data_IF_394633233900
#
_entry.id   IF_394633233900
#
_cell.length_a   1.000
_cell.length_b   1.000
_cell.length_c   1.000
_cell.angle_alpha   90.00
_cell.angle_beta   90.00
_cell.angle_gamma   90.00
#
_symmetry.space_group_name_H-M   'P 1'
#
loop_
_entity.id
_entity.type
_entity.pdbx_description
1 polymer ?
#
# COMPACT_ATOMS: atom_id res chain seq x y z
N UNK A 1 -28.67 -12.59 -5.89
CA UNK A 1 -28.06 -11.41 -6.04
C UNK A 1 -28.02 -10.95 -4.09
N UNK A 2 -29.32 -11.23 -3.45
CA UNK A 2 -29.28 -11.02 -2.15
C UNK A 2 -28.43 -11.29 -1.06
N UNK A 3 -27.66 -12.26 -1.17
CA UNK A 3 -27.14 -12.60 -0.39
C UNK A 3 -25.88 -11.96 0.37
N UNK A 4 -25.51 -11.16 -0.92
CA UNK A 4 -24.07 -10.06 -1.25
C UNK A 4 -24.34 -8.86 -0.18
N UNK A 5 -25.94 -8.51 -0.61
CA UNK A 5 -26.39 -6.78 0.14
C UNK A 5 -26.88 -7.57 1.30
N UNK A 6 -27.34 -8.57 1.57
CA UNK A 6 -27.86 -8.64 2.83
C UNK A 6 -26.75 -8.88 3.70
N UNK A 7 -25.85 -9.87 3.70
CA UNK A 7 -25.10 -10.24 5.00
C UNK A 7 -23.35 -9.35 4.26
N UNK A 8 -23.22 -9.26 3.32
CA UNK A 8 -21.64 -8.91 2.99
C UNK A 8 -21.22 -6.89 3.32
N UNK A 9 -22.63 -7.06 3.06
CA UNK A 9 -22.84 -4.85 3.17
C UNK A 9 -22.25 -4.95 4.59
N UNK A 10 -23.42 -5.49 5.23
CA UNK A 10 -23.26 -4.82 6.66
C UNK A 10 -21.73 -5.39 7.50
N UNK A 11 -21.32 -6.94 7.19
CA UNK A 11 -19.99 -6.90 7.88
C UNK A 11 -18.77 -5.88 7.29
N UNK A 12 -18.87 -5.53 5.65
CA UNK A 12 -18.06 -4.34 5.35
C UNK A 12 -17.98 -3.02 6.26
N UNK A 13 -19.48 -2.41 6.61
CA UNK A 13 -19.82 -1.69 7.06
C UNK A 13 -19.41 -2.02 8.80
N UNK A 14 -19.50 -2.59 9.61
CA UNK A 14 -18.85 -3.21 10.66
C UNK A 14 -17.51 -2.87 10.63
N UNK A 15 -16.90 -3.46 9.70
CA UNK A 15 -15.25 -3.26 9.54
C UNK A 15 -15.06 -2.36 9.22
N UNK A 16 -15.74 -1.10 8.56
CA UNK A 16 -15.10 0.01 8.48
C UNK A 16 -15.24 0.65 9.34
N UNK A 17 -16.13 0.60 10.54
CA UNK A 17 -16.31 1.23 11.80
C UNK A 17 -15.26 0.96 12.81
N UNK A 18 -14.77 -0.62 12.95
CA UNK A 18 -14.36 -1.10 13.67
C UNK A 18 -12.65 -0.75 13.54
N UNK A 19 -12.52 -0.75 12.14
CA UNK A 19 -11.10 -0.09 11.95
C UNK A 19 -10.98 1.54 12.15
N UNK A 20 -11.86 2.32 11.64
CA UNK A 20 -11.77 3.71 11.96
C UNK A 20 -11.86 3.95 13.43
N UNK A 21 -12.90 3.32 14.18
CA UNK A 21 -12.24 3.52 15.86
C UNK A 21 -11.12 3.14 16.33
N UNK A 22 -10.44 2.14 16.08
CA UNK A 22 -9.22 1.69 16.00
C UNK A 22 -8.47 2.77 15.64
N UNK A 23 -8.29 3.06 14.33
CA UNK A 23 -6.91 4.68 13.93
C UNK A 23 -7.56 5.59 15.01
N UNK A 24 -8.89 5.74 15.48
CA UNK A 24 -9.17 6.85 16.51
C UNK A 24 -8.34 6.65 17.67
N UNK A 25 -8.06 5.35 18.42
CA UNK A 25 -8.07 5.05 20.08
C UNK A 25 -6.00 5.11 19.54
N UNK A 26 -5.58 4.66 18.43
CA UNK A 26 -4.14 3.95 17.95
C UNK A 26 -3.91 4.63 16.90
N UNK A 27 -3.60 6.04 16.83
CA UNK A 27 -3.19 6.87 15.93
C UNK A 27 -1.52 5.85 14.99
N UNK A 28 -0.97 6.21 16.47
CA UNK A 28 0.38 5.56 16.40
C UNK A 28 0.92 4.33 15.13
N UNK A 29 -0.55 2.88 15.78
CA UNK A 29 -0.47 1.96 15.28
C UNK A 29 -0.90 1.86 13.57
N UNK A 30 -1.61 2.94 13.40
CA UNK A 30 -2.00 3.21 12.15
C UNK A 30 -1.25 3.93 11.05
N UNK A 31 -0.08 4.49 11.77
CA UNK A 31 1.10 4.75 10.81
C UNK A 31 1.85 3.53 10.50
N UNK A 32 2.27 3.01 11.53
CA UNK A 32 3.23 1.66 11.10
C UNK A 32 2.42 0.61 10.32
N UNK A 33 1.44 0.53 10.54
CA UNK A 33 0.67 -0.47 8.96
C UNK A 33 0.54 0.54 8.03
N UNK A 34 0.42 2.00 7.72
CA UNK A 34 0.15 2.69 6.47
C UNK A 34 1.91 2.56 5.62
N UNK A 35 2.62 2.84 6.67
CA UNK A 35 4.37 2.79 6.11
C UNK A 35 4.55 1.02 6.31
N UNK A 36 4.63 -0.06 6.37
CA UNK A 36 4.66 -1.38 6.71
C UNK A 36 3.89 -1.76 4.99
N UNK A 37 2.34 -1.29 5.21
CA UNK A 37 1.71 -1.28 3.17
C UNK A 37 2.14 -1.04 2.54
N UNK A 38 2.79 0.55 2.54
CA UNK A 38 3.03 1.33 1.78
C UNK A 38 4.73 0.64 0.98
N UNK A 39 5.36 0.01 2.02
CA UNK A 39 6.82 -0.96 1.91
C UNK A 39 6.16 -1.72 0.95
N UNK A 40 5.47 -2.75 1.68
CA UNK A 40 5.02 -3.94 0.48
C UNK A 40 5.11 -3.85 -0.73
N UNK A 41 4.22 -2.34 -1.08
CA UNK A 41 3.63 -1.96 -2.43
C UNK A 41 5.20 -1.32 -3.23
N UNK A 42 5.58 -0.66 -2.83
CA UNK A 42 6.85 -0.36 -2.98
C UNK A 42 7.88 -1.37 -3.54
N UNK A 43 7.97 -2.35 -2.70
CA UNK A 43 8.73 -3.40 -2.86
C UNK A 43 7.47 -4.26 -4.14
N UNK A 44 6.82 -4.55 -4.42
CA UNK A 44 6.26 -4.89 -5.45
C UNK A 44 6.61 -4.14 -6.74
N UNK A 45 6.67 -2.82 -6.69
CA UNK A 45 7.29 -1.99 -8.00
C UNK A 45 8.09 -1.92 -8.16
N UNK A 46 9.51 -2.08 -7.35
CA UNK A 46 10.68 -2.87 -7.24
C UNK A 46 10.84 -3.84 -8.23
N UNK A 47 10.07 -5.01 -7.52
CA UNK A 47 10.14 -6.33 -8.10
C UNK A 47 9.69 -6.63 -9.39
N UNK A 48 8.78 -5.83 -10.17
CA UNK A 48 7.96 -5.96 -11.24
C UNK A 48 9.39 -4.91 -12.37
N UNK A 49 9.35 -3.89 -11.58
CA UNK A 49 10.49 -3.16 -12.15
C UNK A 49 12.09 -3.58 -12.66
N UNK A 50 12.35 -4.50 -11.46
CA UNK A 50 13.92 -5.43 -11.31
C UNK A 50 13.76 -6.62 -12.48
N UNK A 51 12.49 -7.22 -12.48
CA UNK A 51 11.88 -8.40 -13.68
C UNK A 51 12.28 -7.52 -15.54
N UNK A 52 11.63 -6.51 -15.52
CA UNK A 52 11.56 -5.54 -16.48
C UNK A 52 12.62 -5.59 -16.84
N UNK A 53 13.53 -4.60 -16.27
CA UNK A 53 14.87 -4.57 -16.48
C UNK A 53 15.75 -5.67 -16.50
N UNK A 54 15.63 -6.94 -15.87
CA UNK A 54 16.29 -7.97 -15.90
C UNK A 54 16.15 -8.61 -17.77
N UNK A 55 14.80 -8.59 -17.95
CA UNK A 55 14.44 -9.42 -19.20
C UNK A 55 14.87 -8.17 -20.69
N UNK A 56 15.59 -7.28 -20.13
CA UNK A 56 16.04 -6.22 -20.93
C UNK A 56 17.50 -6.31 -21.44
N UNK A 57 18.11 -6.75 -19.93
CA UNK A 57 19.28 -7.07 -19.78
C UNK A 57 19.63 -8.32 -20.73
N UNK A 58 18.84 -9.61 -20.59
CA UNK A 58 19.01 -10.51 -21.18
C UNK A 58 18.89 -10.45 -22.51
N UNK A 59 17.87 -9.27 -22.91
CA UNK A 59 17.85 -9.62 -24.41
C UNK A 59 18.82 -8.81 -24.99
N UNK A 60 19.50 -7.68 -24.32
CA UNK A 60 20.46 -7.36 -24.66
C UNK A 60 21.91 -7.82 -24.65
N UNK A 61 22.23 -8.88 -23.34
CA UNK A 61 23.28 -9.86 -23.22
C UNK A 61 23.72 -10.84 -24.16
N UNK A 62 21.90 -11.30 -24.27
CA UNK A 62 22.16 -12.04 -26.17
C UNK A 62 23.34 -11.69 -27.16
N UNK A 63 22.60 -10.31 -27.75
CA UNK A 63 23.26 -9.52 -28.18
C UNK A 63 25.34 -8.83 -28.21
N UNK A 64 25.62 -9.21 -26.96
CA UNK A 64 26.99 -8.47 -26.63
C UNK A 64 27.45 -9.48 -25.80
N UNK A 65 28.94 -9.01 -25.32
CA UNK A 65 29.81 -10.11 -24.19
C UNK A 65 29.31 -10.52 -23.28
N UNK A 66 28.91 -11.38 -22.22
CA UNK A 66 28.31 -12.11 -21.19
C UNK A 66 28.55 -10.71 -19.98
N UNK A 67 30.06 -10.51 -20.06
CA UNK A 67 30.20 -9.25 -19.27
C UNK A 67 29.67 -7.81 -18.93
N UNK A 68 28.85 -7.57 -20.19
CA UNK A 68 27.94 -6.45 -20.08
C UNK A 68 26.42 -6.89 -19.57
N UNK A 69 26.25 -8.32 -19.33
CA UNK A 69 24.72 -8.80 -18.82
C UNK A 69 25.05 -8.41 -17.26
N UNK A 70 26.42 -9.07 -16.71
CA UNK A 70 26.85 -9.21 -15.36
C UNK A 70 26.70 -7.56 -14.57
N UNK A 71 27.59 -6.78 -15.54
CA UNK A 71 27.72 -5.27 -15.06
C UNK A 71 26.10 -4.89 -15.36
N UNK A 72 25.15 -4.87 -15.94
CA UNK A 72 23.82 -4.59 -16.14
C UNK A 72 23.15 -5.18 -14.87
N UNK A 73 23.40 -6.23 -14.58
CA UNK A 73 22.51 -7.37 -13.09
C UNK A 73 22.85 -6.16 -11.91
N UNK A 74 24.52 -6.14 -11.65
CA UNK A 74 24.64 -5.45 -10.45
C UNK A 74 24.42 -3.88 -10.69
N UNK A 75 24.25 -2.96 -11.29
CA UNK A 75 23.59 -1.77 -11.47
C UNK A 75 22.16 -1.73 -11.49
N UNK A 76 21.15 -2.78 -11.44
CA UNK A 76 19.43 -3.06 -11.55
C UNK A 76 20.00 -3.36 -9.84
N UNK A 77 20.92 -3.96 -9.43
CA UNK A 77 20.52 -4.64 -7.61
C UNK A 77 21.15 -3.31 -6.77
N UNK A 78 22.46 -2.83 -7.12
CA UNK A 78 22.55 -1.54 -6.41
C UNK A 78 21.36 -0.39 -6.73
N UNK A 79 21.22 0.04 -7.99
CA UNK A 79 20.11 0.70 -8.00
C UNK A 79 18.46 0.97 -7.29
N UNK A 80 18.31 -0.49 -7.39
CA UNK A 80 16.61 -1.20 -6.66
C UNK A 80 17.17 -0.83 -5.33
N UNK A 81 18.37 -1.12 -4.51
CA UNK A 81 18.82 -0.95 -3.24
C UNK A 81 18.75 0.65 -2.70
N UNK A 82 19.40 1.06 -3.63
CA UNK A 82 19.48 2.62 -3.70
C UNK A 82 17.83 3.23 -3.33
N UNK A 83 17.04 2.99 -4.19
CA UNK A 83 15.31 3.63 -4.60
C UNK A 83 14.81 2.96 -3.67
N UNK A 84 15.02 1.74 -2.95
CA UNK A 84 14.43 1.10 -1.56
C UNK A 84 14.86 1.87 -0.30
N UNK A 85 15.84 2.16 0.10
CA UNK A 85 16.74 3.01 1.30
C UNK A 85 15.68 4.65 1.09
N UNK A 86 16.45 4.96 0.11
CA UNK A 86 15.36 6.34 0.08
C UNK A 86 14.12 6.45 0.28
N UNK A 87 13.50 5.41 -1.06
CA UNK A 87 11.92 5.53 -0.96
C UNK A 87 11.18 5.59 0.20
N UNK A 88 11.52 4.33 1.39
CA UNK A 88 11.45 3.83 2.75
C UNK A 88 11.55 5.25 3.41
N UNK A 89 12.96 5.87 3.34
CA UNK A 89 13.32 7.05 4.20
C UNK A 89 12.15 8.17 4.14
N UNK A 90 11.77 8.53 2.43
CA UNK A 90 10.82 9.06 2.59
C UNK A 90 9.37 9.28 2.81
N UNK A 91 8.95 7.60 2.75
CA UNK A 91 7.62 7.59 3.26
C UNK A 91 7.64 7.52 4.53
N UNK A 92 8.69 6.95 5.32
CA UNK A 92 8.39 6.74 7.20
C UNK A 92 8.60 8.62 7.10
N UNK A 93 9.73 9.46 6.26
CA UNK A 93 9.68 10.70 6.94
C UNK A 93 7.92 11.39 6.84
N UNK A 94 7.28 11.43 5.20
CA UNK A 94 6.01 12.08 5.08
C UNK A 94 5.00 11.23 6.06
N UNK A 95 5.21 10.06 6.99
CA UNK A 95 4.34 9.29 7.36
C UNK A 95 4.47 10.03 8.89
N UNK A 96 5.74 10.36 9.57
CA UNK A 96 6.10 10.61 10.46
C UNK A 96 5.13 11.86 11.01
N UNK A 97 5.71 13.09 9.58
CA UNK A 97 5.26 14.54 9.68
C UNK A 97 4.14 14.46 9.01
N UNK A 98 3.11 13.35 9.10
CA UNK A 98 1.08 12.94 8.98
C UNK A 98 0.65 13.53 10.17
N UNK A 99 0.50 14.74 10.58
CA UNK A 99 -0.48 15.02 11.54
C UNK A 99 -1.70 14.34 11.96
N UNK A 100 -1.64 13.78 13.45
CA UNK A 100 -2.72 13.12 14.04
C UNK A 100 -3.67 13.64 13.49
N UNK A 101 -3.96 14.76 13.73
CA UNK A 101 -5.18 15.05 13.35
C UNK A 101 -5.88 14.94 11.38
N UNK A 102 -4.97 14.52 10.44
CA UNK A 102 -5.30 13.77 9.18
C UNK A 102 -5.91 12.46 9.06
N UNK A 103 -4.81 11.66 10.48
CA UNK A 103 -5.33 9.88 10.54
C UNK A 103 -6.93 10.20 11.16
N UNK A 104 -6.77 11.02 12.23
CA UNK A 104 -8.35 11.02 12.38
C UNK A 104 -9.18 11.57 11.79
N UNK A 105 -9.36 12.32 11.32
CA UNK A 105 -10.18 12.82 10.02
C UNK A 105 -10.19 11.57 9.21
N UNK A 106 -9.20 10.71 8.77
CA UNK A 106 -9.25 9.57 8.05
C UNK A 106 -10.18 8.71 8.51
N UNK A 107 -10.07 8.53 9.67
CA UNK A 107 -10.56 7.19 10.96
C UNK A 107 -11.95 7.82 10.81
N UNK A 108 -12.38 9.04 11.62
CA UNK A 108 -14.05 10.06 11.43
C UNK A 108 -14.42 9.73 9.91
N UNK A 109 -13.73 9.69 8.84
CA UNK A 109 -14.62 9.14 7.42
C UNK A 109 -14.91 7.90 7.32
N UNK A 110 -14.37 6.92 7.40
CA UNK A 110 -14.36 5.73 7.93
C UNK A 110 -15.53 5.17 8.51
N UNK A 111 -15.54 5.88 9.95
CA UNK A 111 -16.98 5.78 10.91
C UNK A 111 -17.88 6.43 9.56
N UNK A 112 -18.06 7.34 9.66
CA UNK A 112 -19.06 7.82 9.16
C UNK A 112 -19.46 6.96 8.38
N UNK A 113 -19.01 7.23 6.75
CA UNK A 113 -19.17 5.63 5.43
C UNK A 113 -19.55 4.30 5.73
N UNK A 114 -19.38 3.78 6.93
CA UNK A 114 -19.47 2.49 7.52
C UNK A 114 -21.06 2.64 8.40
N UNK A 115 -21.45 3.46 8.66
CA UNK A 115 -22.54 4.43 9.15
C UNK A 115 -23.25 4.50 8.10
N UNK A 116 -23.19 5.32 7.43
CA UNK A 116 -23.79 5.59 6.28
C UNK A 116 -24.31 4.23 5.36
N UNK A 117 -23.38 3.25 5.11
CA UNK A 117 -23.79 1.99 4.28
C UNK A 117 -25.30 1.31 5.71
N UNK A 118 -25.00 1.65 6.55
CA UNK A 118 -25.72 0.50 7.39
C UNK A 118 -27.19 1.43 6.98
N UNK A 119 -27.53 2.69 7.29
CA UNK A 119 -28.42 3.05 7.12
C UNK A 119 -28.96 2.85 5.93
N UNK A 120 -27.99 3.23 4.65
CA UNK A 120 -28.36 3.08 3.41
C UNK A 120 -29.18 1.42 3.91
N UNK A 121 -28.95 0.75 3.82
CA UNK A 121 -29.36 -1.08 4.03
C UNK A 121 -30.53 -1.06 4.74
N UNK A 122 -30.63 -0.06 5.60
CA UNK A 122 -32.08 0.03 6.20
C UNK A 122 -33.13 0.70 5.97
N UNK A 123 -32.81 1.40 5.07
CA UNK A 123 -33.79 2.09 3.81
C UNK A 123 -34.03 1.89 2.60
N UNK A 124 -33.20 0.56 1.88
CA UNK A 124 -33.38 0.14 1.08
C UNK A 124 -34.41 -1.07 1.18
N UNK A 125 -34.48 -2.06 2.63
CA UNK A 125 -35.02 -3.37 2.67
C UNK A 125 -36.46 -2.60 3.43
#
# INVERSE_FOLDING_TARGET
MDILKTLLLPIIAWFMIIVGTLMLIWPEMARGRIVKNSAKMLLGWLLMAGLFLLSLVSAVSQKTSGWIGLIGLIAIICGALWIWKTSLARITGLVKNLSTVHLRIFAAGHIVLGGLMLILKTLII
#
